data_IF_843828120027
#
_entry.id   IF_843828120027
#
_cell.length_a   1.000
_cell.length_b   1.000
_cell.length_c   1.000
_cell.angle_alpha   90.00
_cell.angle_beta   90.00
_cell.angle_gamma   90.00
#
_symmetry.space_group_name_H-M   'P 1'
#
loop_
_entity.id
_entity.type
_entity.pdbx_description
1 polymer ?
#
# COMPACT_ATOMS: atom_id res chain seq x y z
N UNK A 1 -16.00 17.28 -15.96
CA UNK A 1 -15.00 18.27 -15.42
C UNK A 1 -14.23 18.30 -14.22
N UNK A 2 -13.01 18.77 -14.66
CA UNK A 2 -11.78 18.57 -13.32
C UNK A 2 -11.80 19.59 -12.67
N UNK A 3 -12.39 19.13 -11.20
CA UNK A 3 -11.94 20.19 -10.25
C UNK A 3 -10.92 20.22 -9.26
N UNK A 4 -10.45 20.82 -8.70
CA UNK A 4 -9.28 21.10 -7.78
C UNK A 4 -9.87 20.64 -6.49
N UNK A 5 -9.14 19.71 -5.89
CA UNK A 5 -9.32 19.06 -4.48
C UNK A 5 -9.66 20.08 -3.46
N UNK A 6 -10.44 20.17 -2.95
CA UNK A 6 -10.43 20.78 -1.30
C UNK A 6 -9.28 21.72 -1.10
N UNK A 7 -8.36 20.61 -0.72
CA UNK A 7 -7.08 20.57 0.47
C UNK A 7 -6.28 21.46 -0.56
N UNK A 8 -5.78 21.11 -2.33
CA UNK A 8 -4.84 21.73 -2.79
C UNK A 8 -5.62 23.13 -3.22
N UNK A 9 -7.48 23.71 -3.24
CA UNK A 9 -7.64 25.05 -3.24
C UNK A 9 -7.32 25.57 -2.29
N UNK A 10 -7.50 24.71 -0.71
CA UNK A 10 -6.73 25.88 0.49
C UNK A 10 -5.73 26.71 0.51
N UNK A 11 -4.40 25.69 -0.45
CA UNK A 11 -3.15 25.61 -0.56
C UNK A 11 -3.11 27.09 -1.28
N UNK A 12 -3.69 26.89 -2.54
CA UNK A 12 -3.25 27.88 -3.59
C UNK A 12 -4.16 29.27 -2.82
N UNK A 13 -5.08 29.19 -2.42
CA UNK A 13 -6.44 30.14 -1.83
C UNK A 13 -5.55 31.24 -0.87
N UNK A 14 -4.86 30.21 -0.36
CA UNK A 14 -3.54 30.66 0.84
C UNK A 14 -2.39 31.62 0.54
N UNK A 15 -1.86 31.02 -0.39
CA UNK A 15 -0.40 31.54 -1.67
C UNK A 15 -1.00 32.95 -1.97
N UNK A 16 -2.30 32.96 -2.57
CA UNK A 16 -3.26 34.47 -2.87
C UNK A 16 -3.56 35.36 -2.39
N UNK A 17 -3.95 34.74 -1.09
CA UNK A 17 -4.65 35.58 0.27
C UNK A 17 -2.96 36.13 0.41
N UNK A 18 -2.02 35.53 1.37
CA UNK A 18 -0.72 35.90 1.30
C UNK A 18 0.25 36.89 0.28
N UNK A 19 -0.26 36.92 -1.09
CA UNK A 19 0.27 37.68 -2.06
C UNK A 19 -0.74 38.85 -2.08
N UNK A 20 -1.86 38.66 -1.50
CA UNK A 20 -2.41 40.29 -1.84
C UNK A 20 -2.30 40.81 0.14
N UNK A 21 -1.63 40.16 0.66
CA UNK A 21 -1.31 41.01 1.92
C UNK A 21 -0.21 41.45 2.04
N UNK A 22 0.99 41.35 0.90
CA UNK A 22 2.30 42.22 0.44
C UNK A 22 1.84 43.51 -0.05
N UNK A 23 2.94 44.18 0.74
CA UNK A 23 2.55 45.82 0.83
C UNK A 23 2.88 46.24 -0.81
N UNK A 24 3.00 47.87 -0.79
CA UNK A 24 2.57 48.15 -2.60
C UNK A 24 4.05 48.22 -3.54
N UNK A 25 5.00 48.36 -2.40
CA UNK A 25 6.84 48.29 -2.83
C UNK A 25 6.86 46.46 -3.15
N UNK A 26 6.70 45.59 -2.40
CA UNK A 26 6.89 44.28 -2.49
C UNK A 26 5.91 43.92 -3.60
N UNK A 27 4.16 44.07 -3.95
CA UNK A 27 3.89 43.58 -4.75
C UNK A 27 4.77 44.43 -6.37
N UNK A 28 5.12 45.80 -6.01
CA UNK A 28 5.40 46.05 -7.44
C UNK A 28 7.04 45.66 -8.13
N UNK A 29 7.80 45.08 -6.75
CA UNK A 29 9.40 44.27 -7.48
C UNK A 29 8.62 42.49 -7.73
N UNK A 30 7.55 41.84 -7.15
CA UNK A 30 7.05 40.73 -7.21
C UNK A 30 7.07 40.56 -8.85
N UNK A 31 7.38 39.35 -9.30
CA UNK A 31 7.54 38.74 -10.52
C UNK A 31 6.15 38.72 -10.82
N UNK A 32 6.83 39.67 -12.41
CA UNK A 32 5.42 40.17 -13.21
C UNK A 32 4.57 38.74 -13.90
N UNK A 33 5.07 37.91 -13.77
CA UNK A 33 4.72 36.41 -14.91
C UNK A 33 3.63 35.89 -13.63
N UNK A 34 4.18 35.81 -12.38
CA UNK A 34 3.41 34.94 -11.66
C UNK A 34 1.90 36.23 -10.84
N UNK A 35 2.43 37.49 -11.16
CA UNK A 35 1.47 37.96 -10.70
C UNK A 35 0.09 38.01 -12.02
N UNK A 36 0.50 38.02 -13.18
CA UNK A 36 -0.34 37.39 -14.42
C UNK A 36 -1.17 36.37 -14.18
N UNK A 37 -0.50 35.21 -13.76
CA UNK A 37 -1.07 34.02 -13.55
C UNK A 37 -1.98 34.10 -12.15
N UNK A 38 -1.58 35.11 -10.83
CA UNK A 38 -2.60 34.55 -10.28
C UNK A 38 -4.34 36.09 -10.47
N UNK A 39 -3.79 36.89 -10.94
CA UNK A 39 -4.99 37.29 -11.99
C UNK A 39 -5.84 36.40 -13.01
N UNK A 40 -5.05 35.38 -13.88
CA UNK A 40 -5.90 34.66 -14.72
C UNK A 40 -6.61 34.08 -12.98
N UNK A 41 -5.86 33.39 -12.40
CA UNK A 41 -6.30 32.34 -11.34
C UNK A 41 -7.53 32.44 -10.88
N UNK A 42 -7.25 33.86 -10.82
CA UNK A 42 -8.89 34.73 -9.96
C UNK A 42 -10.09 34.59 -10.35
N UNK A 43 -9.67 35.22 -11.70
CA UNK A 43 -10.90 35.54 -12.69
C UNK A 43 -11.58 34.25 -13.84
N UNK A 44 -10.73 33.27 -13.72
CA UNK A 44 -11.13 32.27 -14.58
C UNK A 44 -12.60 31.19 -13.64
N UNK A 45 -13.32 30.67 -14.80
CA UNK A 45 -14.16 30.07 -14.27
C UNK A 45 -13.94 28.55 -13.94
N UNK A 46 -12.70 27.96 -14.80
CA UNK A 46 -11.95 26.78 -14.15
C UNK A 46 -10.61 27.00 -13.72
N UNK A 47 -10.49 26.80 -12.87
CA UNK A 47 -9.64 27.54 -11.59
C UNK A 47 -8.31 26.47 -12.20
N UNK A 48 -8.70 25.16 -12.58
CA UNK A 48 -7.32 24.01 -12.43
C UNK A 48 -6.05 24.73 -13.51
N UNK A 49 -6.23 24.83 -14.74
CA UNK A 49 -4.93 25.34 -15.34
C UNK A 49 -4.44 26.57 -14.83
N UNK A 50 -5.30 27.86 -14.17
CA UNK A 50 -4.68 28.73 -13.42
C UNK A 50 -4.06 28.09 -12.44
N UNK A 51 -4.22 27.31 -11.64
CA UNK A 51 -3.15 26.54 -10.65
C UNK A 51 -1.94 26.03 -11.59
N UNK A 52 -2.29 25.30 -12.46
CA UNK A 52 -1.72 24.81 -12.97
C UNK A 52 -0.32 25.51 -13.27
N UNK A 53 -0.56 26.60 -14.28
CA UNK A 53 0.46 27.37 -14.68
C UNK A 53 1.08 28.21 -13.38
N UNK A 54 0.54 28.96 -12.43
CA UNK A 54 0.88 29.44 -11.29
C UNK A 54 1.51 28.51 -10.87
N UNK A 55 1.42 27.03 -9.70
CA UNK A 55 2.46 25.75 -9.53
C UNK A 55 3.54 25.82 -10.33
N UNK A 56 3.88 25.80 -11.82
CA UNK A 56 4.92 25.74 -12.68
C UNK A 56 5.72 26.79 -12.43
N UNK A 57 5.16 27.93 -12.97
CA UNK A 57 5.84 29.16 -12.38
C UNK A 57 6.34 29.29 -11.22
N UNK A 58 6.11 28.99 -10.27
CA UNK A 58 6.12 28.84 -8.83
C UNK A 58 7.61 27.85 -8.31
N UNK A 59 7.61 27.03 -9.31
CA UNK A 59 8.62 25.71 -9.14
C UNK A 59 10.07 26.54 -9.62
N UNK A 60 9.69 26.82 -11.15
CA UNK A 60 11.12 27.53 -11.69
C UNK A 60 11.78 29.07 -11.07
N UNK A 61 10.81 29.34 -10.18
CA UNK A 61 10.97 30.95 -9.49
C UNK A 61 12.35 30.82 -8.63
N UNK A 62 13.20 31.48 -8.56
CA UNK A 62 14.45 31.90 -7.77
C UNK A 62 13.96 32.88 -6.49
N UNK A 63 12.84 33.29 -6.81
CA UNK A 63 12.20 34.39 -5.74
C UNK A 63 12.03 34.18 -4.06
N UNK A 64 12.57 34.90 -3.26
CA UNK A 64 12.34 34.79 -1.76
C UNK A 64 11.23 35.96 -1.28
N UNK A 65 10.09 35.60 -1.66
CA UNK A 65 9.19 36.72 -1.45
C UNK A 65 8.30 35.52 0.16
N UNK A 66 7.81 36.81 0.92
CA UNK A 66 7.17 35.69 2.05
C UNK A 66 6.37 34.76 1.72
N UNK A 67 4.84 34.80 0.82
CA UNK A 67 4.13 34.53 0.71
C UNK A 67 4.61 32.99 -1.12
N UNK A 68 5.76 33.04 -1.42
CA UNK A 68 6.39 32.12 -1.88
C UNK A 68 7.08 30.99 -0.84
N UNK A 69 7.62 31.46 -0.38
CA UNK A 69 8.25 30.49 0.99
C UNK A 69 7.35 29.90 1.59
N UNK A 70 6.17 30.80 1.94
CA UNK A 70 4.96 30.24 2.95
C UNK A 70 4.58 29.04 1.47
N UNK A 71 4.59 29.57 0.87
CA UNK A 71 3.80 28.22 -0.67
C UNK A 71 5.36 26.60 -0.45
N UNK A 72 5.81 27.16 -0.69
CA UNK A 72 7.41 26.64 -1.01
C UNK A 72 7.27 25.25 0.45
N UNK A 73 7.28 25.74 1.83
CA UNK A 73 6.68 24.91 2.46
C UNK A 73 5.45 23.53 2.91
N UNK A 74 4.90 23.78 1.40
CA UNK A 74 3.23 22.95 1.43
C UNK A 74 4.06 21.67 1.13
N UNK A 75 3.34 20.26 1.26
CA UNK A 75 2.99 19.50 0.89
C UNK A 75 3.15 19.20 -0.76
N UNK A 76 1.82 20.44 -1.22
CA UNK A 76 2.12 20.27 -2.95
C UNK A 76 2.88 20.76 -3.44
N UNK A 77 3.93 21.95 -3.04
CA UNK A 77 4.97 22.11 -3.39
C UNK A 77 6.08 20.81 -3.67
N UNK A 78 6.49 20.64 -2.55
CA UNK A 78 7.59 19.39 -2.25
C UNK A 78 7.36 18.39 -3.02
N UNK A 79 6.03 17.62 -2.98
CA UNK A 79 5.76 16.87 -4.58
C UNK A 79 5.69 16.91 -5.32
N UNK A 80 5.80 18.25 -5.94
CA UNK A 80 5.83 18.71 -7.12
C UNK A 80 7.54 18.96 -7.59
N UNK A 81 7.99 19.38 -6.46
CA UNK A 81 9.81 19.53 -6.36
C UNK A 81 10.29 18.53 -6.57
N UNK A 82 9.74 17.62 -5.78
CA UNK A 82 10.00 15.86 -5.69
C UNK A 82 9.98 15.52 -7.40
N UNK A 83 9.05 15.48 -7.66
CA UNK A 83 8.35 15.08 -9.25
C UNK A 83 9.36 15.82 -10.46
N UNK A 84 9.88 16.72 -10.37
CA UNK A 84 10.61 17.30 -11.09
C UNK A 84 12.16 17.05 -11.03
N UNK A 85 12.43 16.94 -9.53
CA UNK A 85 14.00 16.01 -9.25
C UNK A 85 13.74 14.81 -10.18
N UNK A 86 12.73 13.51 -10.33
CA UNK A 86 13.03 12.81 -10.97
C UNK A 86 12.43 12.96 -11.92
N UNK A 87 12.42 14.26 -12.83
CA UNK A 87 12.03 13.86 -14.35
C UNK A 87 10.95 13.70 -14.59
N UNK A 88 9.86 13.56 -13.57
CA UNK A 88 8.48 13.24 -13.92
C UNK A 88 7.39 14.55 -13.63
N UNK A 89 7.60 15.56 -13.56
CA UNK A 89 6.92 16.49 -13.56
C UNK A 89 6.36 17.04 -14.90
N UNK A 90 4.90 17.05 -15.46
CA UNK A 90 4.36 16.99 -16.33
C UNK A 90 3.10 17.27 -15.99
N UNK A 91 2.32 18.55 -17.07
CA UNK A 91 1.05 19.25 -17.31
C UNK A 91 0.28 18.17 -16.16
N UNK A 92 0.78 16.76 -16.81
CA UNK A 92 -0.74 15.82 -16.71
C UNK A 92 -0.49 15.62 -14.94
N UNK A 93 0.77 15.16 -14.96
CA UNK A 93 1.51 14.87 -13.67
C UNK A 93 0.85 15.70 -12.27
N UNK A 94 0.30 17.50 -12.60
CA UNK A 94 0.45 18.13 -11.86
C UNK A 94 -1.35 18.41 -11.61
N UNK A 95 -1.66 18.31 -13.04
CA UNK A 95 -3.20 17.67 -12.99
C UNK A 95 -3.60 16.70 -12.03
N UNK A 96 -3.71 15.39 -12.31
CA UNK A 96 -3.58 14.31 -11.50
C UNK A 96 -3.53 14.79 -9.66
N UNK A 97 -2.09 15.42 -9.44
CA UNK A 97 -1.75 15.75 -8.16
C UNK A 97 -3.19 16.69 -7.64
N UNK A 98 -3.45 17.81 -8.96
CA UNK A 98 -4.53 18.68 -8.20
C UNK A 98 -5.87 18.40 -8.14
N UNK A 99 -6.37 16.88 -8.79
CA UNK A 99 -7.75 16.73 -8.89
C UNK A 99 -7.85 15.93 -7.99
N UNK A 100 -6.56 14.96 -7.07
CA UNK A 100 -6.22 13.78 -6.44
C UNK A 100 -7.40 13.81 -5.47
N UNK A 101 -7.84 13.14 -4.82
CA UNK A 101 -9.07 13.56 -3.84
C UNK A 101 -8.59 13.04 -2.37
N UNK A 102 -7.29 12.33 -2.31
CA UNK A 102 -6.64 12.15 -0.79
C UNK A 102 -4.80 12.91 -1.76
N UNK A 103 -5.04 14.31 -1.68
CA UNK A 103 -3.51 14.74 -1.95
C UNK A 103 -2.77 14.42 -1.28
N UNK A 104 -3.08 14.44 0.65
CA UNK A 104 -1.77 14.39 1.34
C UNK A 104 -1.41 12.79 1.39
N UNK A 105 -1.87 11.76 1.00
CA UNK A 105 -2.03 10.21 1.19
C UNK A 105 -0.84 9.89 0.22
N UNK A 106 -1.29 10.71 -1.45
CA UNK A 106 -0.59 10.36 -2.53
C UNK A 106 0.43 11.20 -2.67
N UNK A 107 0.77 12.40 -1.26
CA UNK A 107 2.13 12.99 -1.83
C UNK A 107 2.85 11.97 -0.80
N UNK A 108 2.41 11.23 0.36
CA UNK A 108 3.34 10.47 1.22
C UNK A 108 3.57 9.31 0.44
N UNK A 109 2.87 9.07 -0.38
CA UNK A 109 3.03 7.79 -0.93
C UNK A 109 4.27 8.16 -2.00
N UNK A 110 4.34 8.62 -3.11
CA UNK A 110 5.53 9.77 -3.85
C UNK A 110 6.32 9.52 -3.19
N UNK A 111 6.90 10.62 -1.77
CA UNK A 111 7.52 10.39 -1.29
C UNK A 111 8.39 8.46 -1.07
N UNK A 112 7.29 7.94 -0.12
CA UNK A 112 7.73 6.62 -0.02
C UNK A 112 8.37 5.77 -1.55
N UNK A 113 7.78 6.30 -2.64
CA UNK A 113 8.68 5.19 -3.90
C UNK A 113 9.76 5.97 -4.03
N UNK A 114 10.05 7.39 -3.71
CA UNK A 114 11.45 7.69 -3.84
C UNK A 114 12.58 7.38 -2.97
N UNK A 115 11.97 6.90 -2.08
CA UNK A 115 12.89 6.67 -0.74
C UNK A 115 13.16 5.19 -1.31
N UNK A 116 12.30 4.18 -1.59
CA UNK A 116 12.70 2.89 -1.88
C UNK A 116 13.30 2.81 -3.89
N UNK A 117 13.60 4.05 -4.37
CA UNK A 117 14.53 4.02 -5.26
C UNK A 117 13.21 3.68 -6.66
N UNK A 118 12.26 3.46 -6.45
CA UNK A 118 11.51 2.90 -7.51
C UNK A 118 11.00 4.17 -8.64
N UNK A 119 11.83 5.28 -8.29
CA UNK A 119 12.40 6.25 -9.18
C UNK A 119 13.51 6.15 -10.23
N UNK A 120 14.10 5.83 -9.93
CA UNK A 120 15.83 5.36 -10.00
C UNK A 120 15.83 4.84 -11.89
N UNK A 121 15.03 4.07 -11.89
CA UNK A 121 14.80 3.86 -13.22
C UNK A 121 13.74 4.41 -14.41
N UNK A 122 14.47 5.26 -15.07
CA UNK A 122 13.90 5.87 -16.10
C UNK A 122 12.26 5.52 -16.63
N UNK A 123 12.50 4.37 -17.55
CA UNK A 123 11.03 3.51 -17.90
C UNK A 123 10.15 2.75 -16.60
N UNK A 124 10.65 2.78 -15.98
CA UNK A 124 9.24 2.25 -14.23
C UNK A 124 9.17 3.62 -13.49
N UNK A 125 9.70 4.66 -13.49
CA UNK A 125 9.03 5.74 -12.52
C UNK A 125 8.19 6.18 -13.02
N UNK A 126 7.52 6.79 -14.01
CA UNK A 126 6.63 7.29 -14.52
C UNK A 126 4.86 6.11 -14.40
N UNK A 127 5.64 4.94 -15.09
CA UNK A 127 4.64 4.03 -14.36
C UNK A 127 3.92 3.76 -13.12
N UNK A 128 5.26 3.90 -12.15
CA UNK A 128 5.27 3.98 -10.87
C UNK A 128 4.62 5.10 -10.12
N UNK A 129 4.74 6.40 -10.84
CA UNK A 129 3.89 7.20 -10.15
C UNK A 129 2.43 7.28 -10.55
N UNK A 130 2.34 6.75 -12.11
CA UNK A 130 0.67 7.05 -12.37
C UNK A 130 -0.03 5.26 -11.78
N UNK A 131 0.60 4.63 -12.07
CA UNK A 131 0.26 3.22 -10.60
C UNK A 131 -0.41 3.82 -9.23
N UNK A 132 0.07 4.66 -8.76
CA UNK A 132 0.09 5.39 -7.65
C UNK A 132 -0.90 6.75 -7.95
N UNK A 133 -0.93 7.59 -8.16
CA UNK A 133 -1.99 8.05 -8.83
C UNK A 133 -3.46 8.41 -9.02
N UNK A 134 -3.25 7.10 -10.15
CA UNK A 134 -4.68 6.48 -10.52
C UNK A 134 -5.43 6.70 -9.23
N UNK A 135 -5.01 5.67 -8.09
CA UNK A 135 -6.00 5.04 -7.19
C UNK A 135 -6.34 6.64 -6.27
N UNK A 136 -7.44 6.36 -6.82
CA UNK A 136 -8.41 7.63 -6.01
C UNK A 136 -8.70 7.51 -4.35
N UNK A 137 -8.95 6.13 -3.97
CA UNK A 137 -8.80 6.04 -2.62
C UNK A 137 -7.84 5.31 -1.28
N UNK A 138 -7.29 4.84 -2.32
CA UNK A 138 -5.59 4.35 -1.17
C UNK A 138 -4.48 3.83 -2.12
N UNK A 139 -3.83 5.53 -2.47
CA UNK A 139 -3.09 5.56 -3.32
C UNK A 139 -1.61 4.83 -2.34
N UNK A 140 -1.38 5.06 -1.55
CA UNK A 140 -0.16 4.20 0.09
C UNK A 140 -0.65 2.93 -0.24
N UNK A 141 -1.42 2.13 -0.47
CA UNK A 141 -1.71 1.02 -0.21
C UNK A 141 -1.11 0.44 -1.82
N UNK A 142 -1.49 1.26 -2.59
CA UNK A 142 -0.53 0.93 -4.24
C UNK A 142 0.79 0.72 -3.88
N UNK A 143 1.69 1.59 -3.51
CA UNK A 143 2.59 2.13 -3.43
C UNK A 143 3.46 1.22 -2.46
N UNK A 144 2.50 0.76 -0.91
CA UNK A 144 3.56 -0.45 -0.67
C UNK A 144 3.40 -2.21 -1.52
N UNK A 145 2.01 -2.16 -2.41
CA UNK A 145 2.22 -3.03 -2.89
C UNK A 145 3.04 -3.03 -4.17
N UNK A 146 3.48 -1.88 -4.94
CA UNK A 146 4.51 -1.73 -5.79
C UNK A 146 5.70 -2.31 -4.81
N UNK A 147 5.89 -1.56 -3.79
CA UNK A 147 7.24 -2.01 -2.99
C UNK A 147 7.34 -3.74 -2.87
N UNK A 148 6.34 -4.44 -2.32
CA UNK A 148 6.47 -5.63 -2.29
C UNK A 148 6.64 -6.32 -3.51
N UNK A 149 6.14 -5.62 -4.39
CA UNK A 149 6.52 -6.44 -6.07
C UNK A 149 7.63 -6.25 -6.51
N UNK A 150 8.62 -4.80 -5.96
CA UNK A 150 9.97 -4.21 -6.32
C UNK A 150 10.80 -5.60 -5.78
N UNK A 151 10.52 -5.91 -4.38
CA UNK A 151 11.30 -6.18 -3.67
C UNK A 151 11.65 -7.88 -3.39
N UNK A 152 10.95 -8.44 -4.28
CA UNK A 152 9.97 -9.59 -4.87
C UNK A 152 11.17 -10.01 -6.23
N UNK A 153 11.29 -8.74 -6.92
CA UNK A 153 11.21 -8.87 -8.71
C UNK A 153 10.45 -9.29 -9.37
N UNK A 154 8.92 -8.92 -8.68
CA UNK A 154 7.65 -9.26 -9.89
C UNK A 154 7.30 -7.94 -10.25
N UNK A 155 8.12 -6.75 -9.85
CA UNK A 155 7.32 -5.31 -10.32
C UNK A 155 7.24 -5.88 -12.41
N UNK A 156 6.60 -5.63 -12.35
CA UNK A 156 6.18 -5.24 -14.03
C UNK A 156 4.79 -4.82 -14.59
N UNK A 157 4.74 -4.88 -15.51
CA UNK A 157 3.76 -3.93 -15.98
C UNK A 157 2.01 -4.68 -15.70
N UNK A 158 2.35 -5.73 -15.71
CA UNK A 158 0.97 -7.00 -15.45
C UNK A 158 0.72 -6.74 -13.96
N UNK A 159 1.47 -7.20 -13.17
CA UNK A 159 1.08 -7.00 -11.87
C UNK A 159 1.26 -6.03 -11.16
N UNK A 160 1.80 -4.70 -11.50
CA UNK A 160 1.63 -3.53 -11.06
C UNK A 160 -0.02 -2.77 -12.15
N UNK A 161 -0.44 -3.31 -12.99
CA UNK A 161 -1.74 -3.12 -13.34
C UNK A 161 -2.53 -3.92 -11.95
N UNK A 162 -2.25 -5.08 -11.77
CA UNK A 162 -3.33 -5.54 -11.11
C UNK A 162 -3.75 -4.87 -9.84
N UNK A 163 -2.33 -4.56 -9.16
CA UNK A 163 -2.38 -3.88 -7.75
C UNK A 163 -3.25 -2.21 -8.14
N UNK A 164 -2.76 -1.77 -8.98
CA UNK A 164 -2.83 -0.26 -9.37
C UNK A 164 -4.70 -0.15 -9.83
N UNK A 165 -5.30 -1.42 -10.05
CA UNK A 165 -6.73 -1.22 -10.76
C UNK A 165 -7.54 -1.96 -9.01
N UNK A 166 -6.78 -2.49 -8.15
CA UNK A 166 -7.59 -3.48 -7.44
C UNK A 166 -8.60 -2.53 -6.31
N UNK A 167 -9.78 -2.36 -6.16
CA UNK A 167 -10.56 -1.14 -5.82
C UNK A 167 -9.85 -0.75 -4.39
N UNK A 168 -9.76 -1.66 -3.42
CA UNK A 168 -9.97 -1.85 -2.13
C UNK A 168 -8.56 -2.28 -0.87
N UNK A 169 -7.60 -3.41 -1.35
CA UNK A 169 -6.46 -3.90 -1.34
C UNK A 169 -5.40 -4.45 -2.24
N UNK A 170 -5.04 -3.34 -2.98
CA UNK A 170 -4.03 -3.84 -3.34
C UNK A 170 -2.70 -4.21 -2.82
N UNK A 171 -2.57 -3.84 -1.47
CA UNK A 171 -1.06 -4.67 -1.15
C UNK A 171 -1.93 -6.01 -0.78
N UNK A 172 -3.08 -6.94 -0.24
CA UNK A 172 -2.94 -8.05 -0.55
C UNK A 172 -3.00 -9.05 -1.60
N UNK A 173 -3.54 -7.82 -2.51
CA UNK A 173 -3.14 -8.69 -4.32
C UNK A 173 -1.68 -8.62 -4.49
N UNK A 174 -0.79 -7.90 -4.17
CA UNK A 174 0.56 -8.17 -4.54
C UNK A 174 1.17 -9.18 -3.09
N UNK A 175 0.88 -8.98 -1.81
CA UNK A 175 1.36 -10.83 -1.34
C UNK A 175 0.83 -11.87 -1.51
N UNK A 176 -0.62 -12.13 -2.31
CA UNK A 176 -0.82 -12.99 -2.80
C UNK A 176 -0.25 -13.49 -3.99
N UNK A 177 0.43 -12.50 -5.13
CA UNK A 177 1.16 -12.92 -6.30
C UNK A 177 2.00 -13.25 -6.12
N UNK A 178 3.13 -12.73 -4.63
CA UNK A 178 4.34 -13.57 -4.25
C UNK A 178 4.05 -14.66 -3.76
N UNK A 179 3.31 -14.78 -2.88
CA UNK A 179 2.65 -16.34 -2.42
C UNK A 179 2.62 -17.48 -3.59
N UNK A 180 1.74 -16.75 -5.01
CA UNK A 180 1.32 -17.72 -6.13
C UNK A 180 2.79 -17.90 -6.62
N UNK A 181 3.20 -16.73 -7.02
CA UNK A 181 4.85 -16.51 -7.99
C UNK A 181 5.59 -18.36 -7.13
N UNK A 182 5.57 -18.25 -6.01
CA UNK A 182 6.99 -19.30 -5.19
C UNK A 182 6.33 -20.79 -5.54
N UNK A 183 4.69 -20.55 -5.51
CA UNK A 183 3.96 -22.34 -5.84
C UNK A 183 3.89 -22.46 -7.17
N UNK A 184 3.95 -21.80 -7.97
CA UNK A 184 4.67 -22.05 -9.89
C UNK A 184 3.17 -21.64 -10.17
N UNK A 185 2.08 -21.32 -9.36
CA UNK A 185 1.10 -21.36 -9.68
C UNK A 185 0.70 -19.71 -11.43
N UNK A 186 1.41 -18.64 -11.25
CA UNK A 186 1.57 -17.80 -12.00
C UNK A 186 2.43 -18.64 -13.37
N UNK A 187 2.80 -19.74 -13.52
CA UNK A 187 3.50 -20.38 -14.76
C UNK A 187 2.87 -20.76 -15.38
N UNK A 188 2.56 -21.37 -16.49
CA UNK A 188 1.89 -22.58 -17.46
C UNK A 188 0.92 -21.78 -18.05
N UNK A 189 -0.26 -22.75 -18.44
CA UNK A 189 -1.27 -21.86 -19.20
C UNK A 189 -2.59 -21.47 -18.30
N UNK A 190 -2.02 -21.69 -17.03
CA UNK A 190 -3.21 -21.38 -16.10
C UNK A 190 -2.97 -19.92 -15.55
N UNK A 191 -1.41 -19.18 -15.76
CA UNK A 191 -1.32 -17.90 -15.09
C UNK A 191 -1.86 -16.99 -15.23
N UNK A 192 -2.53 -16.43 -16.17
CA UNK A 192 -3.38 -15.62 -16.34
C UNK A 192 -4.44 -15.48 -16.16
N UNK A 193 -5.27 -16.67 -15.62
CA UNK A 193 -6.92 -16.99 -15.48
C UNK A 193 -6.25 -16.72 -13.94
N UNK A 194 -5.51 -17.68 -13.37
CA UNK A 194 -4.71 -17.47 -11.50
C UNK A 194 -4.48 -15.98 -11.30
N UNK A 195 -4.33 -15.27 -12.24
CA UNK A 195 -3.51 -14.01 -11.90
C UNK A 195 -5.24 -12.68 -11.66
N UNK A 196 -5.78 -12.86 -13.15
CA UNK A 196 -6.94 -12.27 -13.25
C UNK A 196 -8.31 -12.49 -11.80
N UNK A 197 -7.97 -14.01 -11.58
CA UNK A 197 -8.65 -14.30 -10.18
C UNK A 197 -8.43 -13.69 -8.72
N UNK A 198 -7.17 -13.18 -8.39
CA UNK A 198 -6.95 -12.02 -7.62
C UNK A 198 -6.66 -11.34 -7.55
N UNK A 199 -6.42 -10.77 -8.57
CA UNK A 199 -6.32 -8.82 -8.87
C UNK A 199 -8.14 -8.70 -8.79
N UNK A 200 -9.19 -9.50 -9.28
CA UNK A 200 -10.69 -9.23 -9.21
C UNK A 200 -11.38 -10.04 -8.24
N UNK A 201 -10.54 -10.69 -6.77
CA UNK A 201 -11.50 -11.03 -6.13
C UNK A 201 -11.40 -10.05 -5.11
N UNK A 202 -12.99 -10.12 -4.75
CA UNK A 202 -13.45 -8.80 -3.27
C UNK A 202 -12.76 -8.82 -2.27
N UNK A 203 -12.07 -9.98 -1.85
CA UNK A 203 -11.11 -9.66 -0.64
C UNK A 203 -9.88 -10.39 -1.20
N UNK A 204 -8.57 -10.00 -1.58
CA UNK A 204 -7.67 -10.98 -1.91
C UNK A 204 -6.86 -11.32 -0.45
N UNK A 205 -7.34 -11.08 0.64
CA UNK A 205 -6.63 -11.44 1.95
C UNK A 205 -7.07 -13.19 2.26
N UNK A 206 -8.47 -12.81 1.99
CA UNK A 206 -8.85 -14.38 2.37
C UNK A 206 -8.08 -15.50 0.90
N UNK A 207 -7.68 -15.54 0.16
CA UNK A 207 -6.73 -15.74 -1.01
C UNK A 207 -5.26 -16.49 -0.29
N UNK A 208 -5.23 -15.38 0.47
CA UNK A 208 -3.40 -15.08 1.36
C UNK A 208 -3.66 -16.71 1.96
N UNK A 209 -4.69 -16.79 2.46
CA UNK A 209 -4.71 -17.84 4.02
C UNK A 209 -5.22 -19.24 3.58
N UNK A 210 -5.83 -19.48 2.24
CA UNK A 210 -6.21 -20.49 1.19
C UNK A 210 -4.55 -20.47 0.79
N UNK A 211 -3.82 -19.91 0.20
CA UNK A 211 -2.76 -20.57 -0.38
C UNK A 211 -1.70 -20.47 0.79
N UNK A 212 -1.54 -20.37 1.87
CA UNK A 212 -1.04 -20.26 2.94
C UNK A 212 -0.92 -22.19 3.44
N UNK A 213 -1.99 -22.83 2.79
CA UNK A 213 -2.51 -24.43 3.30
C UNK A 213 -1.80 -25.13 2.25
N UNK A 214 -1.28 -24.63 0.91
CA UNK A 214 -1.23 -25.33 -0.16
C UNK A 214 0.54 -25.62 -0.48
N UNK A 215 0.78 -27.03 -0.52
CA UNK A 215 2.15 -27.36 -0.51
C UNK A 215 2.91 -27.25 -1.36
N UNK A 216 4.04 -26.40 -2.19
CA UNK A 216 4.74 -26.69 -3.08
C UNK A 216 5.06 -28.25 -4.23
N UNK A 217 4.80 -29.09 -3.31
CA UNK A 217 4.81 -30.52 -4.25
C UNK A 217 4.05 -30.86 -4.20
N UNK A 218 2.63 -30.68 -4.37
CA UNK A 218 1.71 -31.18 -4.50
C UNK A 218 1.27 -30.95 -5.81
N UNK A 219 1.03 -32.15 -6.71
CA UNK A 219 0.46 -32.45 -8.37
C UNK A 219 -0.50 -31.90 -8.71
N UNK A 220 -1.68 -31.41 -7.50
CA UNK A 220 -2.67 -31.25 -7.80
C UNK A 220 -3.04 -29.99 -7.07
N UNK A 221 -2.02 -28.96 -6.75
CA UNK A 221 -1.53 -27.72 -6.62
C UNK A 221 -3.15 -26.42 -6.87
N UNK A 222 -2.97 -26.72 -8.73
CA UNK A 222 -3.93 -25.81 -9.14
C UNK A 222 -5.61 -26.36 -9.11
N UNK A 223 -5.80 -27.56 -8.88
CA UNK A 223 -7.02 -28.09 -8.46
C UNK A 223 -7.18 -27.18 -7.39
N UNK A 224 -6.66 -27.25 -5.78
CA UNK A 224 -6.76 -26.97 -4.55
C UNK A 224 -6.53 -25.22 -4.60
N UNK A 225 -6.01 -24.57 -6.02
CA UNK A 225 -6.14 -22.96 -6.02
C UNK A 225 -7.22 -22.78 -5.91
N UNK A 226 -8.15 -23.72 -7.53
CA UNK A 226 -9.18 -23.29 -8.37
C UNK A 226 -10.19 -23.59 -6.81
N UNK A 227 -10.15 -24.52 -6.06
CA UNK A 227 -10.99 -24.21 -5.05
C UNK A 227 -11.26 -23.71 -4.00
N UNK A 228 -9.74 -23.09 -3.76
CA UNK A 228 -9.71 -21.98 -2.57
C UNK A 228 -10.20 -20.33 -3.46
N UNK A 229 -10.12 -20.18 -4.44
CA UNK A 229 -10.52 -18.84 -5.03
C UNK A 229 -12.05 -19.07 -5.45
N UNK A 230 -13.09 -20.08 -5.80
CA UNK A 230 -14.46 -20.41 -5.84
C UNK A 230 -15.01 -20.44 -4.65
N UNK A 231 -14.18 -20.96 -3.33
CA UNK A 231 -14.97 -21.10 -1.79
C UNK A 231 -15.60 -20.09 -1.18
N UNK A 232 -16.74 -19.95 -0.99
CA UNK A 232 -17.22 -18.89 -0.61
C UNK A 232 -17.45 -19.26 0.84
N UNK A 233 -16.82 -20.16 1.67
CA UNK A 233 -16.25 -20.80 2.83
C UNK A 233 -14.84 -20.21 3.32
N UNK A 234 -14.04 -20.43 2.24
CA UNK A 234 -12.67 -20.00 2.89
C UNK A 234 -12.67 -18.51 2.76
N UNK A 235 -13.83 -17.88 2.07
CA UNK A 235 -14.11 -15.84 1.82
C UNK A 235 -14.91 -15.85 3.72
N UNK A 236 -16.08 -16.68 3.67
CA UNK A 236 -16.12 -16.55 5.05
C UNK A 236 -15.51 -16.56 6.47
N UNK A 237 -14.84 -17.56 6.26
CA UNK A 237 -13.35 -17.75 7.23
C UNK A 237 -12.61 -17.12 7.25
N UNK A 238 -12.05 -16.58 6.15
CA UNK A 238 -11.07 -15.59 6.07
C UNK A 238 -11.84 -14.39 6.93
N UNK A 239 -13.39 -13.66 6.50
CA UNK A 239 -13.83 -12.68 7.01
C UNK A 239 -14.27 -13.09 8.44
N UNK A 240 -14.39 -13.84 9.16
CA UNK A 240 -14.44 -14.26 10.78
C UNK A 240 -12.89 -14.46 11.08
N UNK A 241 -11.92 -14.97 10.42
CA UNK A 241 -10.37 -14.56 11.14
C UNK A 241 -10.21 -13.29 11.00
N UNK A 242 -11.03 -12.25 10.47
CA UNK A 242 -10.09 -10.78 10.19
C UNK A 242 -11.01 -10.63 11.61
N UNK A 243 -11.87 -10.59 11.42
CA UNK A 243 -12.55 -10.31 12.44
C UNK A 243 -12.41 -10.73 14.04
N UNK A 244 -11.95 -11.89 14.20
CA UNK A 244 -10.98 -12.56 15.28
C UNK A 244 -10.06 -12.17 15.76
N UNK A 245 -9.34 -11.50 14.27
CA UNK A 245 -7.79 -10.77 14.85
C UNK A 245 -8.64 -9.04 15.50
N UNK A 246 -9.21 -8.82 15.58
CA UNK A 246 -9.33 -7.71 16.14
C UNK A 246 -9.64 -7.54 17.61
N UNK A 247 -10.51 -9.02 17.87
CA UNK A 247 -10.23 -9.44 19.24
C UNK A 247 -9.23 -10.07 19.64
N UNK A 248 -7.89 -10.18 19.00
CA UNK A 248 -6.56 -10.39 19.63
C UNK A 248 -6.66 -11.96 19.96
N UNK A 249 -7.41 -12.76 18.79
CA UNK A 249 -7.11 -14.42 19.28
C UNK A 249 -6.12 -14.97 19.08
N UNK A 250 -5.42 -16.21 19.29
CA UNK A 250 -4.15 -16.42 18.94
C UNK A 250 -4.41 -17.36 17.23
N UNK A 251 -3.54 -16.86 16.45
CA UNK A 251 -4.26 -17.72 14.98
C UNK A 251 -4.20 -19.29 14.79
N UNK A 252 -2.81 -19.78 16.18
CA UNK A 252 -2.31 -20.97 15.96
C UNK A 252 -3.77 -21.96 16.07
N UNK A 253 -4.47 -22.03 17.34
CA UNK A 253 -5.98 -22.98 17.37
C UNK A 253 -6.65 -22.92 16.47
N UNK A 254 -6.76 -21.83 15.25
CA UNK A 254 -8.39 -21.56 14.00
C UNK A 254 -7.31 -22.16 13.06
N UNK A 255 -6.12 -22.42 12.61
CA UNK A 255 -5.58 -22.92 11.73
C UNK A 255 -5.76 -24.29 11.48
N UNK A 256 -5.52 -24.99 12.78
CA UNK A 256 -5.70 -26.66 13.33
C UNK A 256 -7.04 -27.55 12.78
N UNK A 257 -8.29 -26.31 13.16
CA UNK A 257 -9.67 -26.30 12.69
C UNK A 257 -9.76 -26.74 11.35
N UNK A 258 -8.74 -25.34 10.80
CA UNK A 258 -9.42 -25.80 9.12
C UNK A 258 -8.79 -26.43 8.66
N UNK A 259 -7.66 -26.91 8.80
CA UNK A 259 -6.97 -28.53 8.09
C UNK A 259 -7.96 -29.60 8.26
N UNK A 260 -8.73 -30.17 9.71
CA UNK A 260 -9.30 -30.80 9.75
C UNK A 260 -10.97 -31.26 9.05
N UNK A 261 -11.26 -29.70 8.30
CA UNK A 261 -12.76 -29.38 8.10
C UNK A 261 -12.80 -29.65 6.55
N UNK A 262 -12.98 -30.87 5.75
CA UNK A 262 -13.25 -30.89 4.10
C UNK A 262 -14.53 -29.93 4.12
N UNK A 263 -15.59 -30.11 5.30
CA UNK A 263 -16.69 -29.26 4.63
C UNK A 263 -16.51 -28.04 5.55
N UNK A 264 -16.89 -27.28 3.96
CA UNK A 264 -17.40 -25.68 5.11
C UNK A 264 -18.10 -24.91 5.73
N UNK A 265 -18.89 -25.99 5.96
CA UNK A 265 -20.29 -25.45 7.13
C UNK A 265 -19.53 -25.92 8.17
N UNK A 266 -18.57 -26.74 8.67
CA UNK A 266 -18.11 -27.00 9.75
C UNK A 266 -17.09 -26.24 10.37
N UNK A 267 -16.47 -25.51 9.41
CA UNK A 267 -15.42 -24.30 9.91
C UNK A 267 -16.30 -23.42 10.62
N UNK A 268 -17.19 -22.44 9.93
CA UNK A 268 -17.91 -21.65 10.60
C UNK A 268 -18.96 -22.18 11.78
N UNK A 269 -19.01 -23.01 11.93
CA UNK A 269 -19.55 -23.88 13.15
C UNK A 269 -18.58 -24.25 14.56
N UNK A 270 -17.48 -24.64 13.95
CA UNK A 270 -16.24 -24.68 14.97
C UNK A 270 -16.12 -23.07 14.99
N UNK A 271 -15.71 -22.24 14.62
CA UNK A 271 -15.12 -21.40 14.90
C UNK A 271 -15.96 -20.27 15.83
N UNK A 272 -17.52 -19.79 15.54
CA UNK A 272 -18.18 -19.86 16.37
C UNK A 272 -19.02 -20.78 16.94
N UNK A 273 -18.53 -21.38 17.73
CA UNK A 273 -18.62 -22.67 18.82
C UNK A 273 -17.39 -22.23 19.22
N UNK A 274 -16.37 -22.46 19.03
CA UNK A 274 -14.88 -22.06 19.97
C UNK A 274 -15.17 -20.17 20.48
N UNK A 275 -15.48 -19.73 19.83
CA UNK A 275 -16.07 -18.15 20.34
C UNK A 275 -16.81 -18.33 21.41
N UNK A 276 -17.50 -19.22 21.44
CA UNK A 276 -19.24 -19.55 22.31
C UNK A 276 -18.15 -19.72 23.33
N UNK A 277 -17.22 -20.81 23.07
CA UNK A 277 -16.61 -21.00 24.34
C UNK A 277 -15.61 -20.45 25.29
N UNK A 278 -15.18 -19.38 24.21
CA UNK A 278 -14.07 -18.69 24.79
C UNK A 278 -14.42 -17.15 25.35
N UNK A 279 -15.75 -16.84 25.17
CA UNK A 279 -17.07 -16.36 25.77
C UNK A 279 -17.68 -16.64 27.23
N UNK A 280 -18.07 -18.28 27.18
CA UNK A 280 -18.60 -18.93 28.12
C UNK A 280 -17.53 -19.19 29.42
N UNK A 281 -16.18 -18.99 28.75
CA UNK A 281 -15.59 -19.61 30.02
C UNK A 281 -14.02 -19.14 29.51
N UNK A 282 -13.90 -18.20 29.80
CA UNK A 282 -12.56 -17.00 29.56
C UNK A 282 -11.48 -17.60 30.76
N UNK A 283 -11.56 -18.42 31.96
CA UNK A 283 -10.33 -18.63 32.76
C UNK A 283 -9.83 -20.15 32.27
N UNK A 284 -10.62 -21.07 31.27
CA UNK A 284 -10.27 -22.31 31.09
C UNK A 284 -8.83 -22.56 30.35
N UNK A 285 -8.48 -21.38 29.24
CA UNK A 285 -7.18 -20.93 28.60
C UNK A 285 -5.99 -20.83 28.99
N UNK A 286 -5.72 -20.34 29.92
CA UNK A 286 -4.29 -20.13 30.52
C UNK A 286 -3.69 -20.67 31.32
N UNK A 287 -4.33 -22.50 31.47
CA UNK A 287 -3.96 -23.59 32.17
C UNK A 287 -2.38 -24.38 31.55
N UNK A 288 -2.73 -23.98 30.42
CA UNK A 288 -1.75 -25.27 29.24
C UNK A 288 -0.10 -23.94 29.21
N UNK A 289 0.45 -24.75 30.30
CA UNK A 289 1.88 -24.59 30.38
C UNK A 289 2.33 -24.45 31.53
N UNK A 290 2.79 -25.50 32.37
CA UNK A 290 4.31 -25.77 32.92
C UNK A 290 3.74 -27.50 33.48
N UNK A 291 4.38 -28.60 32.29
CA UNK A 291 4.23 -30.13 33.24
C UNK A 291 5.27 -30.48 32.26
N UNK A 292 7.02 -29.82 32.03
CA UNK A 292 7.77 -30.69 31.31
C UNK A 292 8.70 -30.65 31.76
N UNK A 293 9.64 -31.18 32.89
CA UNK A 293 10.84 -31.54 33.29
C UNK A 293 11.03 -31.76 34.35
N UNK A 294 11.97 -32.26 34.89
CA UNK A 294 13.38 -33.54 34.45
C UNK A 294 13.45 -34.13 35.41
N UNK A 295 13.76 -35.71 34.68
CA UNK A 295 14.10 -36.59 35.75
C UNK A 295 15.66 -37.38 34.49
N UNK A 296 16.64 -36.97 35.22
CA UNK A 296 18.26 -37.13 34.71
C UNK A 296 19.42 -37.49 35.28
N UNK A 297 19.30 -38.57 35.93
CA UNK A 297 20.72 -38.89 36.67
C UNK A 297 22.23 -38.37 36.10
N UNK A 298 22.94 -37.82 37.26
CA UNK A 298 24.65 -37.53 37.08
C UNK A 298 25.05 -38.89 36.83
N UNK A 299 25.92 -38.62 36.06
CA UNK A 299 26.80 -39.20 35.74
C UNK A 299 28.79 -38.61 35.66
N UNK A 300 29.57 -37.95 36.35
CA UNK A 300 30.38 -37.51 36.31
C UNK A 300 31.65 -37.71 34.78
N UNK A 301 31.96 -37.38 34.39
CA UNK A 301 33.75 -37.93 34.37
C UNK A 301 34.49 -36.11 33.78
N UNK A 302 35.99 -35.98 34.52
CA UNK A 302 36.65 -35.01 34.74
C UNK A 302 37.48 -35.11 33.55
N UNK A 303 37.84 -33.95 33.51
CA UNK A 303 39.32 -33.75 32.99
C UNK A 303 40.57 -34.57 32.34
N UNK A 304 41.43 -33.64 30.97
CA UNK A 304 42.30 -33.33 30.97
C UNK A 304 42.43 -32.51 29.50
N UNK A 305 43.50 -31.51 30.07
CA UNK A 305 43.94 -30.40 28.95
C UNK A 305 44.48 -30.92 27.41
N UNK A 306 44.04 -29.58 26.92
CA UNK A 306 45.62 -28.93 26.42
C UNK A 306 45.40 -27.75 25.66
N UNK A 307 46.08 -26.57 25.97
CA UNK A 307 46.20 -25.50 25.23
C UNK A 307 47.47 -25.99 23.86
N UNK A 308 47.46 -24.86 22.80
CA UNK A 308 48.47 -24.53 22.61
C UNK A 308 48.55 -23.89 20.94
N UNK A 309 48.42 -22.86 20.92
CA UNK A 309 49.25 -21.53 20.47
C UNK A 309 49.35 -22.01 18.94
N UNK A 310 49.12 -21.56 18.26
CA UNK A 310 49.57 -20.35 16.92
C UNK A 310 48.00 -19.42 16.44
#
# INVERSE_FOLDING_TARGET
MFDLSLANTKVIDGFITSYNNLNPVEKYFFPKEIKRLIKQYTAAENKIYGALHLINSIINSSSNYSCINNFKTSSLYKTCQLLKSNQLLSDEAILIILNHTLPQRLFSAVRILDEHDLFKNENERQKNFFAVAQHQTAPDRVCRALIILDNNHLLNNTYRRAVAQHPTDPTSVALALKKMTLLGLLNGVEAETNLEVVAKHPDPASIILGIDMLDASDTEIQDKFNIITHSKAIFAAAVSLQDLRKEKIPLTGIKELLIESEIPGKIITQVIEHQRNVELNPNKFFSIKNSTHENNNLLNFTNVDAKVVL
#
